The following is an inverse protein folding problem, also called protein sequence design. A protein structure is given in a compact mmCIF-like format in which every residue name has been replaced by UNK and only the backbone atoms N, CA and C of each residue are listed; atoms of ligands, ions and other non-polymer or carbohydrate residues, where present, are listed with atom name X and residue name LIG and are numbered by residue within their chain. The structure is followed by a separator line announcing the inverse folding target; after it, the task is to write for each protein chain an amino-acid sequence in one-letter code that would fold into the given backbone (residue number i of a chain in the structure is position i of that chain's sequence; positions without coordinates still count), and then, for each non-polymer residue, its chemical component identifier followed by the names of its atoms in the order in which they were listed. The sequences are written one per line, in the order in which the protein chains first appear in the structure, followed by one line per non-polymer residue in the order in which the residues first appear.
data_IF_691737278095
#
_entry.id   IF_691737278095
#
_cell.length_a   1.000
_cell.length_b   1.000
_cell.length_c   1.000
_cell.angle_alpha   90.00
_cell.angle_beta   90.00
_cell.angle_gamma   90.00
#
_symmetry.space_group_name_H-M   'P 1'
#
loop_
_entity.id
_entity.type
_entity.pdbx_description
1 polymer ?
#
# COMPACT_ATOMS: atom_id res chain seq x y z
N UNK A 1 -2.49 -8.62 -31.35
CA UNK A 1 -1.80 -6.66 -31.05
C UNK A 1 -0.82 -7.99 -29.51
N UNK A 2 -0.23 -7.76 -29.16
CA UNK A 2 0.49 -8.01 -27.93
C UNK A 2 0.60 -6.90 -26.95
N UNK A 3 -0.63 -6.58 -26.46
CA UNK A 3 -0.55 -5.02 -25.76
C UNK A 3 0.96 -5.16 -25.03
N UNK A 4 1.32 -4.25 -24.79
CA UNK A 4 2.54 -3.94 -24.25
C UNK A 4 2.09 -3.86 -22.50
N UNK A 5 2.87 -4.55 -21.63
CA UNK A 5 2.68 -4.56 -20.26
C UNK A 5 2.15 -3.26 -19.61
N UNK A 6 0.79 -3.05 -18.64
CA UNK A 6 1.36 -1.76 -17.80
C UNK A 6 2.33 -1.30 -17.31
N UNK A 7 2.41 -0.12 -17.25
CA UNK A 7 3.75 0.50 -16.22
C UNK A 7 3.58 0.97 -14.98
N UNK A 8 4.00 0.71 -13.90
CA UNK A 8 3.66 1.13 -12.49
C UNK A 8 5.17 2.05 -11.97
N UNK A 9 5.27 2.83 -11.71
CA UNK A 9 5.87 3.72 -10.73
C UNK A 9 5.99 3.54 -9.22
N UNK A 10 6.72 3.00 -8.64
CA UNK A 10 6.16 2.04 -7.19
C UNK A 10 7.60 3.36 -6.72
N UNK A 11 7.07 3.96 -5.78
CA UNK A 11 7.52 5.48 -4.84
C UNK A 11 7.96 4.90 -3.16
N UNK A 12 8.60 3.95 -3.33
CA UNK A 12 8.64 2.96 -1.08
C UNK A 12 10.23 2.74 -1.23
N UNK A 13 10.30 2.54 -0.05
CA UNK A 13 11.69 1.70 0.82
C UNK A 13 12.00 0.67 -0.04
N UNK A 14 13.56 0.05 0.02
CA UNK A 14 13.39 -1.34 -0.81
C UNK A 14 14.31 -1.85 0.78
N UNK A 15 14.15 -2.87 1.35
CA UNK A 15 14.57 -3.40 2.28
C UNK A 15 15.31 -4.96 1.89
N UNK A 16 16.29 -4.66 2.04
CA UNK A 16 17.35 -6.06 1.66
C UNK A 16 16.93 -7.25 2.31
N UNK A 17 16.66 -7.16 3.30
CA UNK A 17 15.81 -8.57 3.90
C UNK A 17 15.19 -8.07 5.10
N UNK A 18 13.84 -9.35 4.67
CA UNK A 18 12.59 -9.19 5.04
C UNK A 18 11.96 -8.95 3.85
N UNK A 19 10.30 -9.72 3.80
CA UNK A 19 9.47 -9.24 2.88
C UNK A 19 8.60 -8.34 2.76
N UNK A 20 9.05 -6.86 2.73
CA UNK A 20 8.14 -5.70 2.83
C UNK A 20 8.57 -5.09 1.51
N UNK A 21 7.67 -3.75 1.36
CA UNK A 21 7.79 -2.77 0.30
C UNK A 21 8.83 -2.87 -1.11
N UNK A 22 9.08 -2.36 -1.16
CA UNK A 22 9.71 -2.57 -3.22
C UNK A 22 10.12 -4.50 -3.15
N UNK A 23 10.53 -5.30 -1.89
CA UNK A 23 11.20 -6.31 -2.21
C UNK A 23 9.91 -7.31 -2.33
N UNK A 24 8.75 -7.05 -1.67
CA UNK A 24 7.21 -7.85 -2.17
C UNK A 24 6.49 -7.30 -3.17
N UNK A 25 6.46 -5.83 -3.62
CA UNK A 25 5.44 -5.08 -4.56
C UNK A 25 6.06 -5.11 -6.10
N UNK A 26 7.59 -5.67 -6.45
CA UNK A 26 8.17 -6.02 -7.60
C UNK A 26 7.64 -7.61 -8.48
N UNK A 27 8.07 -8.99 -7.18
CA UNK A 27 7.38 -9.79 -7.83
C UNK A 27 5.83 -9.71 -7.88
N UNK A 28 4.77 -9.09 -6.60
CA UNK A 28 3.48 -9.38 -6.84
C UNK A 28 3.19 -8.87 -8.36
N UNK A 29 3.33 -7.75 -8.78
CA UNK A 29 3.50 -6.90 -9.81
C UNK A 29 3.68 -7.20 -11.18
N UNK A 30 5.06 -7.87 -10.95
CA UNK A 30 5.64 -8.61 -12.29
C UNK A 30 4.93 -10.14 -12.53
N UNK A 31 4.20 -10.83 -11.47
CA UNK A 31 3.54 -11.76 -11.48
C UNK A 31 2.30 -11.74 -12.01
N UNK A 32 1.59 -10.58 -11.70
CA UNK A 32 0.05 -9.94 -12.74
C UNK A 32 0.76 -9.25 -14.06
N UNK A 33 1.93 -9.51 -14.55
CA UNK A 33 1.97 -8.63 -16.02
C UNK A 33 2.14 -7.42 -15.69
N UNK A 34 2.52 -6.69 -15.06
CA UNK A 34 3.33 -4.98 -14.73
C UNK A 34 4.65 -4.64 -14.37
N UNK A 35 4.71 -3.85 -15.44
CA UNK A 35 6.08 -3.55 -15.16
C UNK A 35 6.14 -2.58 -13.84
N UNK A 36 7.27 -2.84 -13.07
CA UNK A 36 7.40 -2.12 -12.02
C UNK A 36 8.47 -1.56 -12.13
N UNK A 37 8.33 0.58 -12.18
CA UNK A 37 9.61 1.19 -12.20
C UNK A 37 9.91 1.56 -10.80
N UNK A 38 10.77 0.68 -10.30
CA UNK A 38 10.98 0.97 -8.36
C UNK A 38 12.24 2.54 -8.64
N UNK A 39 11.17 3.25 -7.40
CA UNK A 39 12.25 4.42 -7.23
C UNK A 39 12.16 4.13 -5.58
N UNK A 40 13.28 3.63 -5.06
CA UNK A 40 13.44 3.61 -3.51
C UNK A 40 13.80 4.94 -2.73
N UNK A 41 12.83 5.08 -1.87
CA UNK A 41 13.13 6.52 -1.19
C UNK A 41 14.14 6.26 0.00
N UNK A 42 14.45 4.87 0.19
CA UNK A 42 15.65 4.66 1.01
C UNK A 42 15.67 3.42 0.54
N UNK A 43 17.32 2.47 0.72
CA UNK A 43 17.88 1.53 0.73
C UNK A 43 17.87 0.79 2.30
N UNK A 44 17.46 -0.36 2.41
CA UNK A 44 17.22 -0.83 4.13
C UNK A 44 18.14 -2.28 4.26
N UNK A 45 19.06 -2.40 5.10
CA UNK A 45 19.71 -3.56 5.39
C UNK A 45 18.44 -4.53 5.32
N UNK A 46 16.84 -3.92 6.40
CA UNK A 46 16.15 -4.72 6.60
C UNK A 46 14.85 -3.75 6.71
N UNK A 47 13.66 -3.98 6.99
CA UNK A 47 12.47 -3.63 6.89
C UNK A 47 13.03 -2.99 8.67
N UNK A 48 12.05 -1.77 9.26
CA UNK A 48 12.05 -1.53 10.26
C UNK A 48 10.93 -2.00 11.55
N UNK A 49 10.15 -3.11 11.07
CA UNK A 49 9.32 -3.88 12.12
C UNK A 49 10.16 -5.01 12.56
N UNK A 50 10.75 -4.92 14.26
CA UNK A 50 11.55 -5.58 14.88
C UNK A 50 12.33 -6.29 14.53
N UNK A 51 13.38 -5.86 13.66
CA UNK A 51 14.85 -6.45 13.22
C UNK A 51 15.71 -5.51 13.52
N UNK A 52 15.10 -4.69 14.81
CA UNK A 52 16.50 -3.70 15.38
C UNK A 52 16.84 -2.39 13.82
N UNK A 53 17.58 -1.39 14.57
CA UNK A 53 17.91 -0.40 13.60
C UNK A 53 18.58 -1.23 12.23
N UNK A 54 18.44 -0.87 11.32
CA UNK A 54 18.99 -1.57 9.51
C UNK A 54 19.67 -0.26 9.77
N UNK A 55 20.89 -0.83 8.84
CA UNK A 55 21.34 -0.04 8.22
C UNK A 55 21.31 0.56 6.65
N UNK A 56 21.01 1.97 5.88
CA UNK A 56 20.57 3.18 5.90
C UNK A 56 21.28 3.45 4.39
N UNK A 57 20.61 3.60 2.97
CA UNK A 57 21.14 4.47 2.16
C UNK A 57 20.02 5.27 2.14
N UNK A 58 20.44 6.30 2.04
CA UNK A 58 19.67 7.60 1.79
C UNK A 58 20.31 8.72 0.90
N UNK A 59 19.34 8.55 -0.46
CA UNK A 59 20.16 9.76 -1.37
C UNK A 59 19.01 10.73 -1.97
N UNK A 60 18.76 11.88 -1.11
CA UNK A 60 18.12 12.72 -1.27
C UNK A 60 17.33 13.11 -2.44
N UNK A 61 18.56 13.73 -3.29
CA UNK A 61 18.90 13.63 -4.61
C UNK A 61 18.23 13.00 -5.83
N UNK A 62 18.75 11.81 -6.01
CA UNK A 62 18.24 10.31 -6.47
C UNK A 62 16.70 10.40 -6.96
N UNK A 63 16.01 10.71 -6.15
CA UNK A 63 14.60 10.69 -6.52
C UNK A 63 14.14 11.75 -7.44
N UNK A 64 14.62 12.97 -7.62
CA UNK A 64 14.23 14.35 -8.39
C UNK A 64 14.83 13.70 -9.08
N UNK A 65 16.15 13.21 -9.52
CA UNK A 65 16.97 12.98 -10.71
C UNK A 65 16.57 11.94 -11.99
N UNK A 66 16.35 11.35 -10.88
CA UNK A 66 15.12 9.41 -11.87
C UNK A 66 13.97 10.40 -12.50
N UNK A 67 13.30 11.41 -11.71
CA UNK A 67 11.66 11.94 -12.25
C UNK A 67 12.36 12.01 -13.43
N UNK A 68 13.39 13.36 -13.63
CA UNK A 68 13.22 14.55 -14.36
C UNK A 68 13.84 13.49 -15.62
N UNK A 69 15.18 12.66 -15.26
CA UNK A 69 15.42 11.44 -16.29
C UNK A 69 14.62 10.71 -17.04
N UNK A 70 13.23 9.89 -16.37
CA UNK A 70 12.36 9.36 -16.70
C UNK A 70 11.04 10.35 -18.18
N UNK A 71 11.03 11.30 -17.14
CA UNK A 71 10.83 12.64 -18.15
C UNK A 71 11.52 12.76 -19.41
N UNK A 72 12.49 12.87 -18.98
CA UNK A 72 13.23 13.38 -20.67
C UNK A 72 13.18 12.44 -21.46
N UNK A 73 13.22 10.66 -20.97
CA UNK A 73 13.34 9.94 -22.21
C UNK A 73 11.66 9.78 -22.28
N UNK A 74 10.66 10.24 -21.94
CA UNK A 74 9.64 10.20 -22.47
C UNK A 74 8.99 8.84 -21.90
N UNK A 75 9.25 8.39 -20.67
CA UNK A 75 8.42 7.03 -20.11
C UNK A 75 7.42 7.66 -19.91
N UNK A 76 6.17 6.61 -19.37
CA UNK A 76 4.82 6.73 -19.69
C UNK A 76 4.51 5.74 -18.22
N UNK A 77 3.74 6.31 -17.44
CA UNK A 77 3.31 5.61 -16.36
C UNK A 77 1.85 5.64 -16.60
N UNK A 78 1.47 4.13 -16.48
CA UNK A 78 -0.24 3.91 -15.83
C UNK A 78 -0.60 4.26 -14.87
N UNK A 79 0.33 3.94 -13.68
CA UNK A 79 0.45 4.22 -12.60
C UNK A 79 1.34 4.50 -11.12
N UNK A 80 1.43 5.31 -10.83
CA UNK A 80 2.03 6.23 -9.91
C UNK A 80 1.47 5.30 -8.84
N UNK A 81 2.50 4.59 -7.40
CA UNK A 81 2.28 4.00 -6.45
C UNK A 81 3.55 4.07 -4.92
N UNK A 82 2.53 5.06 -4.63
CA UNK A 82 3.18 5.59 -2.95
C UNK A 82 3.20 4.34 -1.79
N UNK A 83 4.23 4.72 -1.18
CA UNK A 83 3.92 3.82 -0.04
C UNK A 83 4.55 4.59 1.63
N UNK A 84 5.24 3.86 2.27
CA UNK A 84 6.39 4.63 3.23
C UNK A 84 7.51 5.84 2.66
N UNK A 85 7.31 7.24 3.11
CA UNK A 85 7.71 7.80 3.10
C UNK A 85 8.16 8.52 4.37
N UNK A 86 9.61 8.61 4.69
CA UNK A 86 10.16 8.81 5.74
C UNK A 86 10.15 9.97 5.97
N UNK A 87 9.91 11.21 5.35
CA UNK A 87 10.04 12.59 5.76
C UNK A 87 9.10 13.50 5.04
N UNK A 88 8.32 15.02 5.02
CA UNK A 88 8.08 15.41 4.17
C UNK A 88 8.43 15.83 3.06
N UNK A 89 9.97 15.76 2.48
CA UNK A 89 10.07 15.75 1.70
C UNK A 89 10.02 14.84 0.45
N UNK A 90 9.98 13.76 1.05
CA UNK A 90 9.65 12.39 0.13
C UNK A 90 8.19 12.64 0.09
N UNK A 91 7.31 13.37 0.40
CA UNK A 91 6.25 13.76 0.30
C UNK A 91 5.76 14.19 -1.48
N UNK A 92 6.58 15.79 -1.06
CA UNK A 92 6.74 16.35 -2.29
C UNK A 92 7.67 15.97 -3.42
N UNK A 93 8.30 14.84 -3.56
CA UNK A 93 8.60 14.00 -4.59
C UNK A 93 7.87 13.33 -5.12
N UNK A 94 6.59 12.92 -4.75
CA UNK A 94 5.69 11.90 -5.08
C UNK A 94 4.52 12.86 -5.67
N UNK A 95 4.44 14.18 -5.28
CA UNK A 95 3.57 15.08 -5.33
C UNK A 95 4.09 15.64 -7.37
N UNK A 96 5.85 15.79 -7.00
CA UNK A 96 6.15 15.90 -8.51
C UNK A 96 6.57 15.06 -9.46
N UNK A 97 6.44 13.75 -8.89
CA UNK A 97 5.79 12.48 -10.36
C UNK A 97 3.94 12.69 -10.87
N UNK A 98 2.95 13.06 -9.53
CA UNK A 98 1.90 13.59 -9.86
C UNK A 98 1.50 14.07 -11.01
N UNK A 99 2.15 15.55 -10.96
CA UNK A 99 2.63 16.59 -11.77
C UNK A 99 3.02 16.45 -13.07
N UNK A 100 4.32 15.71 -13.13
CA UNK A 100 4.67 15.26 -14.38
C UNK A 100 3.95 14.10 -15.04
N UNK A 101 3.54 13.04 -14.87
CA UNK A 101 2.19 12.48 -15.23
C UNK A 101 1.20 12.35 -14.80
N UNK A 102 0.31 13.56 -14.94
CA UNK A 102 -1.18 14.02 -14.54
C UNK A 102 -1.88 12.28 -15.08
N UNK A 103 -1.59 12.13 -15.87
CA UNK A 103 -2.48 10.91 -16.49
C UNK A 103 -2.47 9.54 -15.95
N UNK A 104 -1.44 9.02 -15.24
CA UNK A 104 -1.28 7.99 -14.74
C UNK A 104 -2.13 8.07 -13.33
N UNK A 105 -2.76 6.79 -13.00
CA UNK A 105 -3.67 6.41 -12.06
C UNK A 105 -2.99 6.70 -10.84
N UNK A 106 -2.98 7.33 -9.42
CA UNK A 106 -2.67 7.79 -8.48
C UNK A 106 -3.31 7.11 -7.50
N UNK A 107 -2.10 5.96 -6.74
CA UNK A 107 -2.62 5.68 -5.55
C UNK A 107 -1.55 5.70 -4.28
N UNK A 108 -2.55 6.04 -3.41
CA UNK A 108 -1.39 6.18 -1.75
C UNK A 108 -2.14 5.00 -1.05
N UNK A 109 -0.68 4.65 -0.69
CA UNK A 109 -0.62 4.04 0.87
C UNK A 109 -0.21 5.26 1.86
N UNK A 110 -0.80 5.24 2.40
CA UNK A 110 -0.42 6.52 3.80
C UNK A 110 0.38 5.73 4.89
N UNK A 111 1.22 4.99 5.00
CA UNK A 111 1.98 4.17 5.70
C UNK A 111 2.63 5.53 6.93
N UNK A 112 1.51 6.22 7.98
CA UNK A 112 1.86 6.55 9.15
C UNK A 112 1.56 5.58 10.07
N UNK A 113 1.37 4.61 10.54
CA UNK A 113 0.60 3.62 11.33
C UNK A 113 0.42 2.45 11.62
N UNK A 114 0.22 1.78 12.76
CA UNK A 114 -0.74 0.58 12.82
C UNK A 114 -0.97 0.45 14.20
N UNK A 115 -1.79 -0.15 15.03
CA UNK A 115 -2.64 -0.97 16.07
C UNK A 115 -2.47 0.39 16.90
N UNK A 116 -3.43 1.48 16.47
CA UNK A 116 -3.43 2.69 17.19
C UNK A 116 -2.35 3.67 17.36
N UNK A 117 -1.38 3.64 17.05
CA UNK A 117 -0.24 4.09 17.13
C UNK A 117 0.81 5.06 15.75
N UNK A 118 1.21 6.28 15.62
CA UNK A 118 2.18 6.30 14.46
C UNK A 118 3.96 5.27 15.02
N UNK A 119 4.11 5.06 14.08
CA UNK A 119 5.58 4.71 13.93
C UNK A 119 6.69 5.13 14.38
N UNK A 120 7.50 4.74 14.67
CA UNK A 120 8.42 5.32 15.73
C UNK A 120 9.48 5.97 13.85
N UNK A 121 9.81 7.41 14.36
CA UNK A 121 11.22 7.66 13.97
C UNK A 121 10.19 8.63 12.35
N UNK A 122 8.49 8.94 12.35
CA UNK A 122 8.01 10.10 11.76
C UNK A 122 8.07 10.87 12.53
N UNK A 123 7.95 12.36 11.98
CA UNK A 123 7.90 13.48 12.26
C UNK A 123 6.62 13.97 12.56
N UNK A 124 6.19 15.18 13.19
CA UNK A 124 5.06 15.36 13.34
C UNK A 124 4.03 16.30 11.88
N UNK A 125 5.28 16.59 11.54
CA UNK A 125 4.59 17.19 9.74
C UNK A 125 4.73 16.09 9.02
N UNK A 126 4.53 14.61 9.16
CA UNK A 126 3.65 13.81 8.23
C UNK A 126 2.41 13.68 8.09
N UNK A 127 1.74 13.41 9.32
CA UNK A 127 0.36 13.52 8.53
C UNK A 127 -0.03 14.55 8.17
N UNK A 128 -0.15 15.80 8.40
CA UNK A 128 0.07 16.85 7.38
C UNK A 128 0.48 16.79 5.87
N UNK A 129 1.37 16.35 6.01
CA UNK A 129 1.97 15.86 4.49
C UNK A 129 1.46 14.94 3.84
N UNK A 130 1.01 14.17 4.43
CA UNK A 130 0.61 12.78 3.81
C UNK A 130 -1.13 13.20 3.60
N UNK A 131 -1.69 14.00 4.40
CA UNK A 131 -3.17 14.53 4.35
C UNK A 131 -3.11 15.29 3.08
N UNK A 132 -2.22 16.27 2.69
CA UNK A 132 -1.67 16.50 1.13
C UNK A 132 -1.45 15.81 -0.04
N UNK A 133 -0.47 15.02 0.33
CA UNK A 133 -0.71 13.56 -1.12
C UNK A 133 -2.03 12.95 -1.16
N UNK A 134 -2.61 12.11 -0.41
CA UNK A 134 -3.74 11.57 -0.50
C UNK A 134 -4.78 12.38 -0.97
N UNK A 135 -5.19 13.80 -0.44
CA UNK A 135 -5.57 14.72 -1.73
C UNK A 135 -5.32 15.19 -3.13
N UNK A 136 -5.04 14.38 -3.51
CA UNK A 136 -3.75 14.64 -5.12
C UNK A 136 -4.13 13.35 -5.40
N UNK A 137 -4.38 11.76 -4.91
CA UNK A 137 -4.79 10.62 -5.57
C UNK A 137 -5.96 10.40 -5.60
N UNK A 138 -6.05 9.51 -6.85
CA UNK A 138 -7.48 8.66 -7.21
C UNK A 138 -7.59 7.61 -6.30
N UNK A 139 -6.97 6.96 -5.76
CA UNK A 139 -7.25 6.19 -4.60
C UNK A 139 -6.29 5.99 -3.49
N UNK A 140 -6.83 5.94 -1.84
CA UNK A 140 -6.18 5.75 -1.14
C UNK A 140 -6.38 4.69 -0.48
N UNK A 141 -5.08 3.82 0.45
CA UNK A 141 -5.95 2.63 0.91
C UNK A 141 -5.11 2.92 2.13
N UNK A 142 -5.91 3.26 3.26
CA UNK A 142 -5.05 3.40 4.65
C UNK A 142 -5.61 2.39 5.22
N UNK A 143 -4.95 1.83 6.48
CA UNK A 143 -5.72 0.98 8.06
C UNK A 143 -6.23 1.96 8.44
N UNK A 144 -7.12 1.29 9.17
CA UNK A 144 -7.99 1.89 10.62
C UNK A 144 -7.23 2.85 11.23
N UNK A 145 -6.16 2.53 12.05
CA UNK A 145 -4.92 3.90 12.60
C UNK A 145 -4.94 5.21 11.08
N UNK A 146 -4.23 4.57 10.29
CA UNK A 146 -4.08 5.88 9.43
C UNK A 146 -5.37 6.95 8.97
N UNK A 147 -6.58 6.19 9.03
CA UNK A 147 -7.85 6.49 8.38
C UNK A 147 -8.21 7.75 9.73
N UNK A 148 -7.68 6.78 10.69
CA UNK A 148 -8.40 8.09 12.21
C UNK A 148 -7.34 9.03 12.07
N UNK A 149 -5.52 9.03 12.00
CA UNK A 149 -4.86 10.25 11.51
C UNK A 149 -4.85 11.11 10.61
N UNK A 150 -5.67 10.67 9.32
CA UNK A 150 -6.03 11.65 8.43
C UNK A 150 -7.31 12.61 8.35
N UNK A 151 -8.27 12.05 9.63
CA UNK A 151 -9.01 12.59 9.64
C UNK A 151 -9.39 13.27 10.85
N UNK A 152 -7.83 12.91 11.50
CA UNK A 152 -7.94 13.86 12.90
C UNK A 152 -8.83 13.15 14.14
N UNK A 153 -9.30 11.84 14.09
CA UNK A 153 -10.17 11.01 14.78
C UNK A 153 -9.23 10.27 16.19
N UNK A 154 -9.69 10.50 17.32
CA UNK A 154 -9.28 9.70 18.23
C UNK A 154 -8.81 8.10 17.42
N UNK A 155 -7.45 7.90 18.25
CA UNK A 155 -7.14 6.33 17.57
C UNK A 155 -7.74 5.19 18.23
N UNK A 156 -7.88 4.56 17.35
CA UNK A 156 -8.79 3.30 17.61
C UNK A 156 -8.00 2.31 18.21
N UNK A 157 -8.55 1.65 19.30
CA UNK A 157 -7.65 -0.16 20.00
C UNK A 157 -7.95 -0.70 18.90
N UNK A 158 -9.17 -1.00 18.59
CA UNK A 158 -9.74 -2.18 17.80
C UNK A 158 -10.98 -1.82 16.62
N UNK A 159 -10.66 -1.24 15.26
CA UNK A 159 -11.73 -0.84 14.29
C UNK A 159 -12.93 -1.73 14.50
N UNK A 160 -13.76 -1.57 14.55
CA UNK A 160 -15.07 -1.84 13.63
C UNK A 160 -15.57 -1.82 12.44
N UNK A 161 -16.39 -2.69 12.12
CA UNK A 161 -17.11 -2.30 10.88
C UNK A 161 -17.76 -1.06 10.50
N UNK A 162 -18.67 -0.79 11.09
CA UNK A 162 -18.79 0.20 11.03
C UNK A 162 -18.21 1.82 11.22
N UNK A 163 -17.28 1.80 12.17
CA UNK A 163 -16.08 2.43 12.46
C UNK A 163 -15.19 3.17 10.92
N UNK A 164 -14.53 1.92 10.39
CA UNK A 164 -14.09 1.55 9.10
C UNK A 164 -15.19 2.62 8.18
N UNK A 165 -16.40 1.71 8.18
CA UNK A 165 -17.60 2.63 6.86
C UNK A 165 -17.45 4.12 6.91
N UNK A 166 -17.52 4.41 8.24
CA UNK A 166 -17.62 5.55 8.33
C UNK A 166 -16.52 6.77 8.13
N UNK A 167 -15.51 6.38 8.43
CA UNK A 167 -14.28 6.69 8.18
C UNK A 167 -13.68 6.33 6.44
N UNK A 168 -14.04 5.52 5.78
CA UNK A 168 -14.49 5.39 4.26
C UNK A 168 -15.20 6.51 3.66
N UNK A 169 -16.52 6.59 3.89
CA UNK A 169 -17.31 7.75 3.70
C UNK A 169 -16.76 9.11 3.81
N UNK A 170 -16.36 9.59 4.83
CA UNK A 170 -15.64 10.48 5.21
C UNK A 170 -14.44 11.10 4.09
N UNK A 171 -13.38 10.04 4.06
CA UNK A 171 -12.02 10.04 3.53
C UNK A 171 -12.41 10.02 1.59
N UNK A 172 -13.53 9.88 0.98
CA UNK A 172 -13.90 10.10 -0.09
C UNK A 172 -14.01 11.95 -0.35
N UNK A 173 -14.27 12.80 0.91
CA UNK A 173 -13.86 14.09 0.60
C UNK A 173 -12.28 14.40 0.28
N UNK A 174 -11.29 13.53 0.48
CA UNK A 174 -10.24 13.99 0.90
C UNK A 174 -9.56 13.14 -0.63
N UNK A 175 -9.85 11.64 -0.72
CA UNK A 175 -9.75 11.35 -2.46
C UNK A 175 -10.78 10.38 -3.02
N UNK A 176 -10.89 10.73 -4.16
CA UNK A 176 -12.39 9.98 -4.95
C UNK A 176 -12.34 8.27 -5.14
N UNK A 177 -11.11 7.31 -4.88
CA UNK A 177 -12.02 5.93 -3.90
C UNK A 177 -10.70 6.27 -2.73
N UNK A 178 -11.30 5.26 -1.85
CA UNK A 178 -10.77 5.48 -0.67
C UNK A 178 -11.09 3.13 -0.09
N UNK A 179 -10.05 2.67 0.37
CA UNK A 179 -9.61 1.35 0.77
C UNK A 179 -9.47 1.73 2.24
N UNK A 180 -10.18 1.36 3.34
CA UNK A 180 -9.93 1.18 4.31
C UNK A 180 -9.84 -0.24 4.81
N UNK A 181 -8.00 -0.70 5.35
CA UNK A 181 -7.82 -1.91 5.36
C UNK A 181 -7.96 -2.53 7.08
N UNK A 182 -7.10 -3.51 7.50
CA UNK A 182 -7.13 -4.25 8.29
C UNK A 182 -8.28 -4.01 9.71
N UNK A 183 -9.65 -3.79 9.42
CA UNK A 183 -10.62 -3.93 9.62
C UNK A 183 -11.21 -5.23 10.48
N UNK A 184 -10.92 -5.14 11.52
CA UNK A 184 -10.96 -6.32 12.82
C UNK A 184 -12.65 -6.14 12.89
N UNK A 185 -13.04 -7.57 14.19
CA UNK A 185 -14.51 -7.73 15.12
C UNK A 185 -15.57 -8.01 13.65
N UNK A 186 -15.40 -8.13 12.59
CA UNK A 186 -16.58 -8.68 11.70
C UNK A 186 -16.80 -9.83 11.98
N UNK A 187 -18.32 -10.16 11.88
CA UNK A 187 -18.40 -11.25 12.51
C UNK A 187 -18.20 -12.25 13.56
N UNK A 188 -17.75 -11.36 15.12
CA UNK A 188 -17.87 -11.54 16.31
C UNK A 188 -16.31 -11.78 15.85
N UNK A 189 -15.23 -11.28 15.45
CA UNK A 189 -14.05 -11.42 15.82
C UNK A 189 -13.05 -12.66 14.81
N UNK A 190 -14.08 -13.77 13.80
CA UNK A 190 -13.44 -14.52 13.20
C UNK A 190 -13.23 -13.86 11.69
N UNK A 191 -13.25 -12.80 11.28
CA UNK A 191 -12.83 -11.97 9.86
C UNK A 191 -12.26 -11.00 10.50
N UNK A 192 -11.40 -11.15 9.31
CA UNK A 192 -10.81 -9.31 8.78
C UNK A 192 -10.82 -8.83 7.57
N UNK A 193 -10.89 -7.78 7.36
CA UNK A 193 -11.57 -7.36 6.02
C UNK A 193 -11.22 -5.84 5.68
N UNK A 194 -11.80 -5.32 4.61
CA UNK A 194 -11.33 -3.53 4.59
C UNK A 194 -12.60 -3.28 3.74
N UNK A 195 -12.83 -2.15 3.75
CA UNK A 195 -14.09 -1.41 3.38
C UNK A 195 -14.11 -0.54 2.55
N UNK A 196 -14.55 -0.76 0.97
CA UNK A 196 -14.54 0.05 0.21
C UNK A 196 -15.42 1.35 0.17
N UNK A 197 -14.92 2.68 -0.26
CA UNK A 197 -15.93 3.63 -0.83
C UNK A 197 -15.60 4.96 -1.63
N UNK A 198 -16.55 5.04 -2.55
CA UNK A 198 -15.98 6.27 -3.75
C UNK A 198 -16.86 7.31 -3.51
N UNK A 199 -16.69 8.48 -3.99
CA UNK A 199 -17.68 9.70 -3.84
C UNK A 199 -18.40 9.80 -4.43
N UNK A 200 -19.81 9.72 -4.54
CA UNK A 200 -20.97 9.54 -4.69
C UNK A 200 -21.38 8.45 -4.92
N UNK A 201 -20.83 7.23 -4.88
CA UNK A 201 -21.13 5.84 -4.79
C UNK A 201 -21.40 4.58 -3.67
N UNK A 202 -21.96 3.74 -3.87
CA UNK A 202 -21.99 2.77 -2.62
C UNK A 202 -20.59 2.38 -1.91
N UNK A 203 -20.66 2.33 -0.86
CA UNK A 203 -19.70 1.39 -0.06
C UNK A 203 -19.80 0.21 -0.28
N UNK A 204 -18.78 -0.84 -0.26
CA UNK A 204 -18.98 -1.99 0.02
C UNK A 204 -17.62 -2.19 1.19
N UNK A 205 -17.66 -4.28 1.44
CA UNK A 205 -17.44 -4.48 2.23
C UNK A 205 -16.83 -5.77 1.66
N UNK A 206 -15.65 -6.46 1.82
CA UNK A 206 -14.89 -7.60 1.91
C UNK A 206 -14.38 -7.89 3.35
N UNK A 207 -14.11 -9.41 3.19
CA UNK A 207 -13.94 -10.53 4.55
C UNK A 207 -13.45 -11.26 3.90
N UNK A 208 -12.30 -12.10 4.49
CA UNK A 208 -11.87 -13.19 5.03
C UNK A 208 -11.38 -13.57 5.95
N UNK A 209 -11.34 -15.05 5.93
CA UNK A 209 -11.04 -15.22 7.51
C UNK A 209 -10.03 -14.78 8.86
N UNK A 210 -9.83 -14.44 9.46
CA UNK A 210 -8.96 -14.05 9.90
C UNK A 210 -7.63 -15.09 10.26
N UNK A 211 -6.64 -14.70 10.27
CA UNK A 211 -5.58 -15.52 10.11
C UNK A 211 -4.57 -15.41 11.56
N UNK A 212 -4.58 -16.29 12.12
CA UNK A 212 -3.95 -16.08 13.62
C UNK A 212 -2.57 -15.43 14.28
N UNK A 213 -1.87 -15.38 12.60
CA UNK A 213 -0.74 -14.45 12.85
C UNK A 213 -0.79 -13.43 12.35
N UNK A 214 0.16 -12.72 12.38
CA UNK A 214 0.35 -11.21 11.79
C UNK A 214 1.44 -11.30 11.34
N UNK A 215 1.86 -10.96 10.01
CA UNK A 215 3.59 -10.04 9.62
C UNK A 215 3.39 -9.10 8.85
N UNK A 216 4.69 -8.30 8.96
CA UNK A 216 5.23 -7.51 8.28
C UNK A 216 4.84 -7.58 6.90
N UNK A 217 4.63 -6.08 6.29
CA UNK A 217 4.70 -6.34 4.62
C UNK A 217 3.27 -6.82 3.86
N UNK A 218 2.71 -7.29 4.65
CA UNK A 218 1.13 -7.93 4.71
C UNK A 218 0.25 -6.94 3.39
N UNK A 219 0.27 -5.15 4.34
CA UNK A 219 -0.23 -4.17 3.23
C UNK A 219 0.48 -3.65 2.09
N UNK A 220 1.70 -3.53 1.87
CA UNK A 220 2.25 -3.86 0.67
C UNK A 220 1.79 -4.29 -0.47
N UNK A 221 2.02 -6.19 0.24
CA UNK A 221 1.63 -7.06 -0.81
C UNK A 221 -0.16 -7.08 -1.08
N UNK A 222 -0.56 -6.36 -0.14
CA UNK A 222 -2.48 -5.92 -0.37
C UNK A 222 -2.49 -5.08 -1.68
N UNK A 223 -1.83 -4.02 -1.13
CA UNK A 223 -1.73 -2.80 -2.42
C UNK A 223 -1.06 -2.70 -3.60
N UNK A 224 -0.07 -4.05 -3.96
CA UNK A 224 0.43 -4.39 -5.06
C UNK A 224 -0.96 -4.97 -5.78
N UNK A 225 -0.93 -6.07 -5.18
CA UNK A 225 -2.37 -7.08 -5.81
C UNK A 225 -3.15 -6.08 -6.06
N UNK A 226 -3.85 -5.09 -5.33
CA UNK A 226 -5.10 -4.23 -5.38
C UNK A 226 -4.88 -3.37 -6.96
N UNK A 227 -3.42 -2.57 -6.76
CA UNK A 227 -2.96 -2.30 -8.11
C UNK A 227 -2.94 -2.92 -9.22
N UNK A 228 -2.21 -3.90 -9.51
CA UNK A 228 -2.28 -4.66 -10.41
C UNK A 228 -3.73 -5.61 -10.83
N UNK A 229 -4.35 -4.95 -10.23
CA UNK A 229 -5.81 -5.43 -10.68
C UNK A 229 -6.20 -4.78 -11.46
N UNK A 230 -6.77 -3.63 -10.52
CA UNK A 230 -7.30 -2.38 -11.31
C UNK A 230 -6.53 -2.29 -12.70
N UNK A 231 -5.66 -2.77 -13.00
CA UNK A 231 -4.72 -1.65 -13.72
C UNK A 231 -4.72 -2.99 -15.11
N UNK A 232 -5.27 -4.25 -14.66
CA UNK A 232 -5.79 -5.36 -15.63
C UNK A 232 -7.31 -5.08 -15.97
N UNK A 233 -8.35 -4.57 -15.38
CA UNK A 233 -9.89 -3.94 -15.65
C UNK A 233 -10.40 -4.25 -14.61
N UNK A 234 -10.12 -4.87 -13.24
CA UNK A 234 -11.08 -5.48 -12.52
C UNK A 234 -11.52 -4.25 -11.58
N UNK A 235 -12.72 -4.40 -11.21
CA UNK A 235 -13.63 -3.15 -10.34
C UNK A 235 -13.14 -3.22 -9.27
N UNK A 236 -13.16 -2.20 -8.60
CA UNK A 236 -12.42 -1.79 -7.61
C UNK A 236 -12.57 -2.90 -6.49
N UNK A 237 -14.24 -3.21 -6.18
CA UNK A 237 -14.56 -4.42 -5.38
C UNK A 237 -13.85 -5.83 -5.41
N UNK A 238 -13.84 -6.07 -6.91
CA UNK A 238 -13.10 -7.19 -7.39
C UNK A 238 -11.60 -7.69 -6.72
N UNK A 239 -10.98 -6.32 -7.22
CA UNK A 239 -9.73 -6.45 -6.76
C UNK A 239 -9.59 -6.14 -5.46
N UNK A 240 -10.16 -5.36 -4.06
CA UNK A 240 -9.87 -5.94 -2.82
C UNK A 240 -9.98 -7.25 -2.62
N UNK A 241 -11.33 -7.70 -2.99
CA UNK A 241 -11.36 -9.43 -3.11
C UNK A 241 -10.09 -9.96 -3.53
N UNK A 242 -9.49 -9.78 -4.31
CA UNK A 242 -8.51 -10.69 -4.86
C UNK A 242 -7.44 -10.39 -3.68
N UNK A 243 -7.06 -9.18 -3.78
CA UNK A 243 -6.06 -8.58 -2.88
C UNK A 243 -6.29 -9.30 -1.54
N UNK A 244 -7.58 -9.36 -0.70
CA UNK A 244 -7.47 -9.80 0.58
C UNK A 244 -7.56 -11.54 0.57
N UNK A 245 -7.83 -12.22 -0.36
CA UNK A 245 -7.42 -13.35 -0.69
C UNK A 245 -6.08 -14.28 -1.29
N UNK A 246 -5.56 -13.07 -1.50
CA UNK A 246 -4.26 -13.45 -1.94
C UNK A 246 -2.86 -12.89 -0.35
N UNK A 247 -3.35 -12.41 0.66
CA UNK A 247 -2.67 -11.93 1.56
C UNK A 247 -2.77 -13.28 2.70
N UNK A 248 -4.14 -13.53 2.58
CA UNK A 248 -4.24 -14.85 3.35
C UNK A 248 -4.23 -16.18 2.95
N UNK A 249 -3.82 -16.63 1.78
CA UNK A 249 -3.02 -17.24 1.09
C UNK A 249 -1.72 -16.87 0.98
N UNK A 250 -0.75 -16.23 1.39
CA UNK A 250 0.16 -16.08 2.01
C UNK A 250 0.72 -16.44 3.15
N UNK A 251 -0.31 -15.93 4.19
CA UNK A 251 -0.15 -16.71 5.16
C UNK A 251 -0.57 -18.00 5.58
N UNK A 252 -1.19 -18.50 5.28
CA UNK A 252 -1.57 -19.77 5.05
C UNK A 252 -0.32 -20.74 4.58
N UNK A 253 0.23 -19.92 3.46
CA UNK A 253 1.47 -20.86 2.63
C UNK A 253 2.94 -20.85 3.04
N UNK A 254 2.95 -20.09 4.90
CA UNK A 254 3.88 -19.53 5.54
C UNK A 254 3.98 -20.19 6.83
N UNK A 255 4.90 -21.33 6.82
CA UNK A 255 5.20 -22.96 7.90
C UNK A 255 4.70 -22.01 9.31
N UNK A 256 3.85 -22.78 10.38
CA UNK A 256 4.22 -22.73 11.35
C UNK A 256 5.93 -21.89 12.05
N UNK A 257 5.80 -21.67 12.93
CA UNK A 257 6.76 -21.25 13.53
C UNK A 257 7.85 -20.36 12.56
N UNK A 258 7.47 -20.22 11.62
CA UNK A 258 8.05 -18.90 10.42
C UNK A 258 8.08 -17.67 11.23
N UNK A 259 9.20 -17.28 11.46
CA UNK A 259 9.41 -15.94 12.55
C UNK A 259 8.48 -14.70 11.51
N UNK A 260 7.36 -13.92 12.04
CA UNK A 260 6.59 -13.07 11.86
C UNK A 260 7.47 -11.57 11.61
N UNK A 261 8.54 -11.60 11.99
CA UNK A 261 9.26 -10.56 11.66
C UNK A 261 9.61 -10.30 10.41
N UNK A 262 10.03 -11.91 9.52
CA UNK A 262 10.16 -11.86 8.26
C UNK A 262 9.60 -11.69 7.09
N UNK A 263 8.55 -11.30 6.99
CA UNK A 263 7.02 -11.10 7.00
C UNK A 263 6.67 -12.30 5.96
N UNK A 264 5.28 -12.92 5.39
CA UNK A 264 5.19 -13.93 4.43
C UNK A 264 6.11 -15.01 3.68
N UNK A 265 5.52 -16.00 3.35
CA UNK A 265 6.82 -16.88 2.41
C UNK A 265 5.80 -16.61 1.22
N UNK A 266 6.04 -15.40 0.87
CA UNK A 266 5.32 -14.79 -0.73
C UNK A 266 5.96 -15.78 -1.73
N UNK A 267 6.99 -16.06 -1.70
CA UNK A 267 7.41 -17.16 -3.20
C UNK A 267 6.74 -18.36 -3.38
N UNK A 268 6.08 -18.96 -2.04
CA UNK A 268 5.17 -20.42 -2.10
C UNK A 268 3.91 -19.94 -2.58
N UNK A 269 3.51 -18.34 -2.22
CA UNK A 269 2.46 -17.82 -2.69
C UNK A 269 1.70 -17.71 -4.43
N UNK A 270 3.06 -16.50 -4.53
CA UNK A 270 2.99 -16.06 -6.25
C UNK A 270 2.36 -16.99 -7.20
N UNK A 271 3.02 -18.03 -7.14
CA UNK A 271 2.66 -19.29 -8.16
C UNK A 271 0.92 -19.29 -8.74
N UNK A 272 -0.15 -19.04 -7.57
CA UNK A 272 -1.41 -18.83 -7.12
C UNK A 272 -2.03 -17.70 -7.76
N UNK A 273 -1.12 -16.29 -7.57
CA UNK A 273 -1.68 -15.34 -8.29
C UNK A 273 -1.64 -15.35 -9.77
N UNK A 274 -1.13 -16.46 -10.61
CA UNK A 274 -1.34 -16.23 -11.90
C UNK A 274 -3.18 -16.85 -12.50
N UNK A 275 -3.00 -17.56 -11.43
CA UNK A 275 -3.96 -18.50 -11.86
C UNK A 275 -5.64 -17.83 -11.59
N UNK A 276 -5.57 -16.67 -11.09
CA UNK A 276 -6.95 -15.74 -11.04
C UNK A 276 -6.83 -14.64 -11.48
#
# INVERSE_FOLDING_TARGET
MTNAPKTVLAIHDLPGFGRAALSVIVPVLSTLSVQTVALPTAVLSTHTGGLGTPAKLANPGYGPAALEHYHRLGVKFDCIYSGYLADAAQAKLVEQAFELWPRAFKVVDPVLGDGGRLYSGLGADMVPAMYSLCSKADLIVPNVTEAALLLGDPLPGVGSAEQAAAQAARLTRVAPQVVVTGVTGIGGGRYIGCVGAARGGEGYAVKTPLQPRMFHGTGDIFAAVLVGRILRGNVPQAAVQAAAAFVAECIRQTPEGADERLGVWLENALPKLRQE
#
